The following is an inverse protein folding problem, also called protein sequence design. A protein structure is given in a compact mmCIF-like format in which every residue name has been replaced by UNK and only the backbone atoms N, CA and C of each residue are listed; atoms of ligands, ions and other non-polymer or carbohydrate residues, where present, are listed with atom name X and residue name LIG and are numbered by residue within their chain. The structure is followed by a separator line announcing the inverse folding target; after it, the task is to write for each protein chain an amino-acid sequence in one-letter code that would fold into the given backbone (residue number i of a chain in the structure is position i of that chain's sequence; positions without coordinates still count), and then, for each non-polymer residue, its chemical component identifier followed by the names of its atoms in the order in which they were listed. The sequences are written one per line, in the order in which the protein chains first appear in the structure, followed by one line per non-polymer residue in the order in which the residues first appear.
data_IF_264750963926
#
_entry.id   IF_264750963926
#
_cell.length_a   1.000
_cell.length_b   1.000
_cell.length_c   1.000
_cell.angle_alpha   90.00
_cell.angle_beta   90.00
_cell.angle_gamma   90.00
#
_symmetry.space_group_name_H-M   'P 1'
#
loop_
_entity.id
_entity.type
_entity.pdbx_description
1 polymer ?
#
# COMPACT_ATOMS: atom_id res chain seq x y z
N UNK A 1 11.86 8.18 -11.99
CA UNK A 1 11.22 7.99 -11.20
C UNK A 1 10.99 7.12 -10.35
N UNK A 2 11.52 6.95 -9.16
CA UNK A 2 12.31 6.13 -8.61
C UNK A 2 10.72 5.71 -7.54
N UNK A 3 10.61 4.52 -7.20
CA UNK A 3 9.33 4.50 -6.16
C UNK A 3 10.17 3.91 -4.96
N UNK A 4 9.30 4.57 -3.65
CA UNK A 4 9.98 4.22 -2.60
C UNK A 4 9.02 3.74 -1.31
N UNK A 5 8.46 2.37 -0.98
CA UNK A 5 7.98 1.41 -0.12
C UNK A 5 8.48 1.49 1.43
N UNK A 6 7.84 1.84 2.16
CA UNK A 6 8.19 1.84 3.63
C UNK A 6 7.03 0.71 3.85
N UNK A 7 7.84 -0.36 5.35
CA UNK A 7 7.30 -1.09 5.08
C UNK A 7 7.34 -1.27 7.20
N UNK A 8 6.67 -1.56 7.79
CA UNK A 8 6.81 -2.23 8.93
C UNK A 8 5.69 -3.36 9.41
N UNK A 9 5.81 -3.81 10.54
CA UNK A 9 4.59 -4.93 11.16
C UNK A 9 3.22 -4.45 10.80
N UNK A 10 2.44 -3.27 11.23
CA UNK A 10 0.97 -3.29 11.31
C UNK A 10 0.52 -2.27 10.79
N UNK A 11 1.39 -1.48 9.83
CA UNK A 11 1.33 -0.32 8.86
C UNK A 11 0.72 0.97 9.89
N UNK A 12 1.19 1.32 11.22
CA UNK A 12 0.42 1.52 11.94
C UNK A 12 1.15 2.56 12.57
N UNK A 13 1.86 3.39 12.50
CA UNK A 13 2.93 4.37 13.33
C UNK A 13 4.07 5.09 11.95
N UNK A 14 5.15 3.90 12.85
CA UNK A 14 6.39 4.25 11.45
C UNK A 14 6.57 4.39 9.97
N UNK A 15 6.09 4.11 9.48
CA UNK A 15 5.62 3.75 7.88
C UNK A 15 4.59 4.82 7.44
N UNK A 16 3.66 5.11 8.01
CA UNK A 16 2.83 6.35 7.69
C UNK A 16 3.43 7.29 7.61
N UNK A 17 3.99 7.57 8.99
CA UNK A 17 4.93 9.05 9.25
C UNK A 17 6.42 9.12 8.23
N UNK A 18 6.78 8.25 7.69
CA UNK A 18 7.90 8.33 6.73
C UNK A 18 7.31 8.46 5.85
N UNK A 19 6.19 7.84 5.12
CA UNK A 19 5.57 8.21 4.07
C UNK A 19 5.10 10.12 3.53
N UNK A 20 4.45 10.55 5.09
CA UNK A 20 3.92 11.82 4.72
C UNK A 20 5.22 12.47 4.86
N UNK A 21 5.75 12.31 5.24
CA UNK A 21 7.25 13.42 5.80
C UNK A 21 8.19 13.36 3.93
N UNK A 22 8.41 12.17 3.61
CA UNK A 22 8.87 11.96 2.23
C UNK A 22 8.00 12.93 1.30
N UNK A 23 6.73 12.25 0.99
CA UNK A 23 6.03 12.78 0.28
C UNK A 23 6.25 14.53 0.52
N UNK A 24 5.79 14.87 1.83
CA UNK A 24 5.94 16.72 1.82
C UNK A 24 7.25 16.83 1.10
N UNK A 25 8.11 16.51 1.37
CA UNK A 25 9.19 17.33 1.07
C UNK A 25 10.06 16.58 -0.29
N UNK A 26 9.29 15.45 -0.70
CA UNK A 26 9.89 15.02 -1.95
C UNK A 26 9.04 14.57 -3.16
N UNK A 27 7.74 15.02 -3.34
CA UNK A 27 6.61 14.65 -3.47
C UNK A 27 6.57 14.66 -5.18
N UNK A 28 7.70 15.59 -5.42
CA UNK A 28 7.94 15.67 -7.11
C UNK A 28 8.58 15.07 -7.96
N UNK A 29 9.53 13.91 -6.68
CA UNK A 29 10.61 13.40 -7.44
C UNK A 29 10.75 11.68 -7.29
N UNK A 30 9.75 11.46 -5.86
CA UNK A 30 9.40 9.69 -5.58
C UNK A 30 7.89 9.67 -5.62
N UNK A 31 7.53 8.27 -6.25
CA UNK A 31 6.28 7.75 -5.79
C UNK A 31 6.73 7.21 -4.33
N UNK A 32 5.92 7.70 -3.21
CA UNK A 32 5.85 7.34 -2.13
C UNK A 32 4.52 6.19 -1.45
N UNK A 33 5.13 4.66 -1.26
CA UNK A 33 4.08 3.78 -0.25
C UNK A 33 4.32 3.45 0.70
N UNK A 34 3.37 3.01 1.54
CA UNK A 34 3.77 2.34 3.12
C UNK A 34 2.68 0.94 2.82
N UNK A 35 3.18 0.05 3.98
CA UNK A 35 3.16 -1.43 3.74
C UNK A 35 2.65 -2.16 5.16
N UNK A 36 1.96 -3.16 5.89
CA UNK A 36 2.06 -3.67 6.71
C UNK A 36 2.77 -5.16 6.25
N UNK A 37 3.47 -5.68 7.41
CA UNK A 37 3.68 -7.39 6.98
C UNK A 37 2.91 -8.10 7.39
N UNK A 38 2.08 -8.02 8.75
CA UNK A 38 0.85 -8.29 9.38
C UNK A 38 -0.29 -7.72 8.24
N UNK A 39 -0.44 -8.00 7.34
CA UNK A 39 -1.71 -7.82 6.54
C UNK A 39 -2.77 -9.06 6.91
N UNK A 40 -3.56 -9.02 7.17
CA UNK A 40 -4.60 -9.63 7.58
C UNK A 40 -5.38 -9.74 6.09
N UNK A 41 -5.52 -10.55 5.42
CA UNK A 41 -5.10 -10.58 3.99
C UNK A 41 -6.26 -9.86 3.24
N UNK A 42 -6.09 -8.36 2.36
CA UNK A 42 -6.78 -7.84 1.49
C UNK A 42 -7.83 -9.21 0.97
N UNK A 43 -8.53 -9.15 0.65
CA UNK A 43 -9.53 -10.29 0.27
C UNK A 43 -8.93 -10.41 -1.60
N UNK A 44 -8.50 -11.24 -1.96
CA UNK A 44 -8.32 -11.92 -3.35
C UNK A 44 -9.69 -11.71 -3.82
N UNK A 45 -9.71 -10.60 -4.63
CA UNK A 45 -9.87 -10.56 -5.58
C UNK A 45 -10.59 -11.72 -6.86
N UNK A 46 -11.55 -12.79 -5.93
CA UNK A 46 -12.00 -13.72 -7.05
C UNK A 46 -12.68 -13.60 -7.97
N UNK A 47 -11.98 -13.36 -9.10
CA UNK A 47 -12.83 -13.26 -10.59
C UNK A 47 -14.23 -13.69 -10.57
N UNK A 48 -15.01 -12.96 -10.68
CA UNK A 48 -16.41 -12.91 -11.02
C UNK A 48 -16.72 -13.95 -11.84
N UNK A 49 -16.48 -14.98 -11.71
CA UNK A 49 -17.06 -16.23 -12.64
C UNK A 49 -18.62 -16.12 -13.05
N UNK A 50 -18.28 -15.42 -14.80
CA UNK A 50 -19.73 -15.36 -15.25
C UNK A 50 -20.64 -16.20 -15.17
N UNK A 51 -20.89 -17.07 -14.32
CA UNK A 51 -22.16 -18.10 -14.66
C UNK A 51 -23.71 -17.52 -13.96
N UNK A 52 -24.30 -17.23 -14.96
CA UNK A 52 -25.47 -16.55 -15.28
C UNK A 52 -25.65 -18.62 -14.96
N UNK A 53 -26.88 -18.28 -13.88
CA UNK A 53 -27.92 -19.05 -13.66
C UNK A 53 -29.56 -18.70 -14.04
N UNK A 54 -30.31 -19.55 -14.37
CA UNK A 54 -30.88 -19.21 -14.92
C UNK A 54 -32.17 -17.77 -14.16
#
# INVERSE_FOLDING_TARGET
MDTVLFVCTHNSSRSQMAEGLLRSRYGDRYEVHSAGTNSEGAPVRRGRDGRGRN
#
